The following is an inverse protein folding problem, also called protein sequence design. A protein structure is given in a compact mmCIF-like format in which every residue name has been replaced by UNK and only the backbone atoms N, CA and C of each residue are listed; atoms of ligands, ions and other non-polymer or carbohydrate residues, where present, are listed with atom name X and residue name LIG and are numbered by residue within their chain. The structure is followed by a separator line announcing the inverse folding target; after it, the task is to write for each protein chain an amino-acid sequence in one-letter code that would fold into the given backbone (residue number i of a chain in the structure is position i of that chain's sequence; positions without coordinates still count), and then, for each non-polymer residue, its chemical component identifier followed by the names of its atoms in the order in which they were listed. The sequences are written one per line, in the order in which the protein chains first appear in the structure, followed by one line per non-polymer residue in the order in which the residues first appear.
data_IF_365876898746
#
_entry.id   IF_365876898746
#
_cell.length_a   1.000
_cell.length_b   1.000
_cell.length_c   1.000
_cell.angle_alpha   90.00
_cell.angle_beta   90.00
_cell.angle_gamma   90.00
#
_symmetry.space_group_name_H-M   'P 1'
#
loop_
_entity.id
_entity.type
_entity.pdbx_description
1 polymer ?
#
# COMPACT_ATOMS: atom_id res chain seq x y z
N UNK A 1 10.30 5.49 -8.88
CA UNK A 1 10.83 6.72 -10.33
C UNK A 1 9.43 7.41 -10.64
N UNK A 2 9.55 8.62 -10.77
CA UNK A 2 8.10 9.84 -11.41
C UNK A 2 8.48 9.16 -12.80
N UNK A 3 7.02 8.75 -13.22
CA UNK A 3 7.05 8.82 -14.62
C UNK A 3 5.55 9.02 -15.27
N UNK A 4 5.87 9.63 -16.36
CA UNK A 4 4.70 10.17 -16.88
C UNK A 4 4.11 9.01 -17.69
N UNK A 5 3.25 8.46 -17.42
CA UNK A 5 2.20 7.25 -18.23
C UNK A 5 1.35 7.76 -19.63
N UNK A 6 1.94 7.28 -20.55
CA UNK A 6 1.09 7.91 -21.76
C UNK A 6 -0.17 7.08 -21.54
N UNK A 7 -0.08 6.43 -20.94
CA UNK A 7 -1.44 5.66 -20.80
C UNK A 7 -2.28 4.97 -19.84
N UNK A 8 -3.33 4.82 -18.90
CA UNK A 8 -4.05 4.41 -18.26
C UNK A 8 -3.33 2.83 -17.38
N UNK A 9 -2.89 2.62 -16.28
CA UNK A 9 -2.71 1.61 -15.82
C UNK A 9 -3.69 0.25 -15.95
N UNK A 10 -5.36 0.76 -15.94
CA UNK A 10 -6.41 0.48 -15.80
C UNK A 10 -6.44 -0.80 -17.45
N UNK A 11 -5.82 0.14 -18.64
CA UNK A 11 -6.15 -0.77 -19.87
C UNK A 11 -5.30 -1.30 -20.01
N UNK A 12 -4.32 -1.82 -18.98
CA UNK A 12 -3.14 -2.89 -19.35
C UNK A 12 -4.22 -4.42 -18.69
N UNK A 13 -5.01 -4.55 -18.05
CA UNK A 13 -5.48 -5.37 -17.63
C UNK A 13 -4.64 -5.95 -16.55
N UNK A 14 -3.76 -5.14 -15.95
CA UNK A 14 -2.28 -6.10 -15.33
C UNK A 14 -2.07 -5.41 -13.64
N UNK A 15 -2.95 -4.12 -13.88
CA UNK A 15 -3.08 -3.60 -12.50
C UNK A 15 -4.48 -3.52 -11.83
N UNK A 16 -4.35 -3.66 -10.53
CA UNK A 16 -5.65 -4.13 -9.92
C UNK A 16 -5.53 -2.19 -9.30
N UNK A 17 -6.78 -1.52 -8.55
CA UNK A 17 -7.02 -0.61 -7.39
C UNK A 17 -6.70 -1.74 -5.91
N UNK A 18 -5.79 -0.30 -5.51
CA UNK A 18 -5.43 -0.74 -4.70
C UNK A 18 -5.61 0.51 -3.35
N UNK A 19 -5.15 0.31 -2.05
CA UNK A 19 -5.77 1.45 -1.07
C UNK A 19 -3.56 1.15 -0.40
N UNK A 20 -2.67 2.73 -0.96
CA UNK A 20 -1.78 2.71 -0.17
C UNK A 20 -2.07 3.76 0.89
N UNK A 21 -0.46 4.00 1.26
CA UNK A 21 -0.58 5.09 2.61
C UNK A 21 -0.92 6.28 1.75
N UNK A 22 -2.08 6.97 2.29
CA UNK A 22 -2.08 8.55 2.08
C UNK A 22 -0.55 9.80 1.86
N UNK A 23 -0.82 9.98 0.20
CA UNK A 23 0.45 10.79 0.03
C UNK A 23 -0.11 11.72 -0.71
N UNK A 24 -1.19 11.92 -1.06
CA UNK A 24 -1.98 12.94 -1.91
C UNK A 24 -2.72 12.77 -3.32
N UNK A 25 -2.28 11.25 -3.49
CA UNK A 25 -2.35 10.43 -5.39
C UNK A 25 -3.91 10.56 -4.83
N UNK A 26 -4.68 10.11 -6.10
CA UNK A 26 -5.49 10.25 -6.83
C UNK A 26 -5.99 8.75 -6.93
N UNK A 27 -5.33 7.70 -6.65
CA UNK A 27 -5.28 6.40 -6.97
C UNK A 27 -4.04 5.85 -6.58
N UNK A 28 -3.94 4.52 -6.07
CA UNK A 28 -3.03 3.57 -5.99
C UNK A 28 -3.07 1.74 -6.70
N UNK A 29 -2.52 1.76 -7.74
CA UNK A 29 -2.44 0.64 -8.90
C UNK A 29 -1.30 -0.47 -8.26
N UNK A 30 -1.66 -1.58 -8.04
CA UNK A 30 -0.99 -2.95 -8.32
C UNK A 30 -0.77 -3.89 -8.66
N UNK A 31 -0.18 -4.25 -9.10
CA UNK A 31 0.21 -5.60 -10.37
C UNK A 31 1.13 -6.53 -9.54
N UNK A 32 1.20 -7.79 -9.78
CA UNK A 32 1.99 -8.90 -9.07
C UNK A 32 2.86 -9.39 -10.19
N UNK A 33 4.28 -9.61 -10.27
CA UNK A 33 5.12 -10.21 -10.83
C UNK A 33 5.34 -11.47 -11.07
N UNK A 34 4.34 -11.74 -12.05
CA UNK A 34 4.79 -13.92 -12.09
C UNK A 34 5.91 -14.23 -11.74
N UNK A 35 5.98 -15.36 -10.63
CA UNK A 35 7.12 -16.75 -11.02
C UNK A 35 7.89 -15.64 -9.54
N UNK A 36 7.58 -14.36 -9.42
CA UNK A 36 8.14 -13.66 -7.92
C UNK A 36 7.68 -13.13 -6.56
N UNK A 37 8.07 -13.19 -5.87
CA UNK A 37 7.56 -12.70 -4.52
C UNK A 37 6.98 -10.69 -4.49
N UNK A 38 7.61 -10.68 -5.33
CA UNK A 38 7.66 -8.92 -6.08
C UNK A 38 6.23 -8.52 -6.84
N UNK A 39 5.97 -7.06 -6.38
CA UNK A 39 4.78 -6.48 -7.01
C UNK A 39 4.89 -5.32 -7.34
N UNK A 40 4.42 -4.67 -8.33
CA UNK A 40 4.81 -3.21 -8.70
C UNK A 40 3.25 -2.39 -8.28
N UNK A 41 4.19 -1.35 -7.76
CA UNK A 41 3.18 -0.04 -7.40
C UNK A 41 3.34 1.22 -8.21
N UNK A 42 2.08 1.56 -8.80
CA UNK A 42 2.18 2.71 -9.16
C UNK A 42 1.08 3.42 -8.50
N UNK A 43 1.46 4.72 -8.28
CA UNK A 43 0.90 5.69 -7.72
C UNK A 43 0.40 6.73 -8.09
N UNK A 44 -0.64 7.17 -8.47
CA UNK A 44 -1.43 7.87 -9.37
C UNK A 44 -1.55 9.53 -8.55
N UNK A 45 -0.84 10.71 -8.76
CA UNK A 45 -1.20 12.06 -8.78
C UNK A 45 -1.55 12.94 -9.88
N UNK A 46 -2.12 13.80 -9.64
CA UNK A 46 -2.55 14.86 -10.65
C UNK A 46 -0.80 15.04 -11.57
N UNK A 47 -1.20 14.78 -13.14
CA UNK A 47 -0.01 14.81 -14.24
C UNK A 47 1.19 14.00 -14.12
N UNK A 48 0.56 13.02 -12.85
CA UNK A 48 1.91 12.03 -13.35
C UNK A 48 1.57 10.58 -12.24
N UNK A 49 2.57 9.57 -12.63
CA UNK A 49 2.93 8.57 -11.61
C UNK A 49 4.37 8.72 -10.78
N UNK A 50 3.89 8.16 -9.86
CA UNK A 50 5.53 7.00 -8.93
C UNK A 50 5.20 5.85 -9.06
N UNK A 51 5.84 5.12 -9.56
CA UNK A 51 6.28 3.79 -9.85
C UNK A 51 7.39 2.98 -8.98
N UNK A 52 7.15 2.01 -8.21
CA UNK A 52 7.96 1.23 -7.81
C UNK A 52 7.86 -0.36 -7.48
N UNK A 53 8.54 -0.98 -7.43
CA UNK A 53 8.86 -2.33 -7.20
C UNK A 53 8.88 -2.73 -5.58
N UNK A 54 7.78 -3.48 -5.07
CA UNK A 54 7.62 -3.34 -3.65
C UNK A 54 8.37 -5.12 -3.94
N UNK A 55 9.21 -5.23 -2.54
CA UNK A 55 10.55 -6.06 -2.37
C UNK A 55 9.34 -7.60 -2.12
N UNK A 56 8.15 -7.25 -1.65
CA UNK A 56 7.06 -8.27 -0.75
C UNK A 56 5.75 -7.71 -1.72
N UNK A 57 5.52 -8.62 -2.55
CA UNK A 57 3.76 -8.03 -2.97
C UNK A 57 2.89 -8.19 -1.93
N UNK A 58 2.00 -7.50 -1.00
CA UNK A 58 1.07 -7.50 -0.03
C UNK A 58 -0.03 -8.15 -0.40
N UNK A 59 -0.12 -8.89 -1.30
CA UNK A 59 -1.08 -9.94 -1.97
C UNK A 59 -0.77 -11.65 -1.41
N UNK A 60 0.90 -11.69 -1.46
CA UNK A 60 1.47 -12.73 -1.63
C UNK A 60 2.02 -12.44 0.23
N UNK A 61 2.70 -11.44 0.42
CA UNK A 61 3.16 -11.59 1.17
C UNK A 61 2.99 -10.58 2.60
N UNK A 62 1.88 -10.21 2.91
CA UNK A 62 1.62 -8.54 3.43
C UNK A 62 2.12 -8.65 4.88
N UNK A 63 2.74 -9.48 5.85
CA UNK A 63 3.59 -9.15 6.96
C UNK A 63 5.16 -8.78 6.44
N UNK A 64 5.50 -9.66 5.58
CA UNK A 64 6.22 -9.04 4.77
C UNK A 64 7.06 -7.57 4.71
N UNK A 65 5.64 -7.75 3.64
CA UNK A 65 5.68 -6.07 2.92
C UNK A 65 5.39 -4.87 3.98
N UNK A 66 4.05 -5.21 4.91
CA UNK A 66 4.48 -3.83 6.13
C UNK A 66 5.64 -4.05 6.74
N UNK A 67 6.46 -4.59 7.04
CA UNK A 67 7.94 -4.42 7.49
C UNK A 67 9.23 -4.00 7.01
N UNK A 68 8.60 -4.51 5.71
CA UNK A 68 10.12 -3.81 4.50
C UNK A 68 9.89 -2.46 3.94
N UNK A 69 8.30 -2.73 3.22
CA UNK A 69 8.30 -1.86 1.85
C UNK A 69 7.32 -0.50 2.53
N UNK A 70 6.56 -1.09 3.62
CA UNK A 70 5.34 -0.02 4.38
C UNK A 70 6.19 -0.17 6.01
N UNK A 71 7.20 0.33 6.33
CA UNK A 71 7.16 0.27 7.98
C UNK A 71 6.29 1.63 8.82
N UNK A 72 6.05 2.55 7.81
CA UNK A 72 5.05 3.97 8.75
C UNK A 72 3.77 3.33 8.71
N UNK A 73 3.20 2.53 7.77
CA UNK A 73 1.93 1.91 7.89
C UNK A 73 1.90 0.57 9.13
N UNK A 74 2.76 -0.32 9.45
CA UNK A 74 3.13 -1.29 10.43
C UNK A 74 3.01 0.01 11.55
N UNK A 75 3.39 0.78 12.06
CA UNK A 75 3.33 1.51 13.09
C UNK A 75 2.56 2.19 13.54
N UNK A 76 1.58 3.09 12.26
CA UNK A 76 0.13 3.74 12.47
C UNK A 76 -1.13 2.26 12.65
N UNK A 77 -0.68 0.84 12.46
CA UNK A 77 -1.66 0.32 12.80
C UNK A 77 -1.53 -0.24 14.46
N UNK A 78 -0.29 -0.17 14.75
CA UNK A 78 0.21 -0.62 16.28
C UNK A 78 -0.38 0.26 16.94
N UNK A 79 0.32 1.18 16.52
CA UNK A 79 -0.32 2.97 17.50
C UNK A 79 -2.12 2.55 17.42
N UNK A 80 -2.56 2.62 16.50
CA UNK A 80 -4.05 2.96 16.30
C UNK A 80 -4.54 1.19 17.06
N UNK A 81 -3.96 0.11 17.17
CA UNK A 81 -4.56 -1.13 17.96
C UNK A 81 -4.26 -0.83 19.53
N UNK A 82 -3.15 0.04 20.07
CA UNK A 82 -2.72 0.05 21.38
C UNK A 82 -3.85 1.22 21.87
N UNK A 83 -4.20 2.65 21.30
CA UNK A 83 -4.95 2.97 21.54
C UNK A 83 -6.61 2.81 21.61
N UNK A 84 -6.98 1.97 20.77
CA UNK A 84 -8.05 0.94 20.83
C UNK A 84 -8.04 0.09 22.13
N UNK A 85 -7.01 -0.76 22.46
CA UNK A 85 -6.45 -1.88 23.41
C UNK A 85 -7.22 -0.61 24.51
N UNK A 86 -6.38 0.41 25.05
CA UNK A 86 -6.29 1.53 25.93
C UNK A 86 -7.81 1.93 26.28
N UNK A 87 -8.41 2.29 24.90
CA UNK A 87 -9.81 2.85 25.21
C UNK A 87 -10.76 1.79 25.63
N UNK A 88 -10.52 1.03 25.10
CA UNK A 88 -11.09 -0.54 25.82
C UNK A 88 -11.41 -0.78 27.49
N UNK A 89 -10.24 -1.18 27.38
CA UNK A 89 -9.30 -0.89 29.36
C UNK A 89 -10.02 -0.33 29.75
N UNK A 90 -9.85 0.94 30.00
CA UNK A 90 -10.57 2.11 30.68
C UNK A 90 -12.00 2.13 30.63
N UNK A 91 -12.97 1.95 29.32
CA UNK A 91 -14.47 2.08 29.18
C UNK A 91 -15.31 0.61 29.02
N UNK A 92 -14.66 -0.44 28.75
CA UNK A 92 -15.37 -1.68 29.44
C UNK A 92 -14.99 -1.93 30.40
N UNK A 93 -14.88 -1.80 31.57
CA UNK A 93 -14.48 -2.01 32.88
C UNK A 93 -16.23 -1.88 33.56
N UNK A 94 -16.79 -1.03 33.08
CA UNK A 94 -18.40 -0.22 34.00
C UNK A 94 -19.36 -1.64 33.88
#
# INVERSE_FOLDING_TARGET
MVVQLRHDPRESGLFKRSVGEPKGQIADWRANIPGSDRGVHAVEFPGHYSIHVDHFDPAKHPVMHLLRDSPLTLVTVLAAGLGAFLLLGIFGRK
#
